data_IF_974291698111
#
_entry.id   IF_974291698111
#
_cell.length_a   1.000
_cell.length_b   1.000
_cell.length_c   1.000
_cell.angle_alpha   90.00
_cell.angle_beta   90.00
_cell.angle_gamma   90.00
#
_symmetry.space_group_name_H-M   'P 1'
#
loop_
_entity.id
_entity.type
_entity.pdbx_description
1 polymer ?
#
# COMPACT_ATOMS: atom_id res chain seq x y z
N UNK A 1 3.94 -4.39 4.46
CA UNK A 1 5.02 -4.39 3.84
C UNK A 1 5.46 -3.05 3.74
N UNK A 2 6.89 -3.01 4.07
CA UNK A 2 7.47 -1.36 4.61
C UNK A 2 7.77 -0.65 2.79
N UNK A 3 7.62 0.00 2.71
CA UNK A 3 7.89 1.18 1.44
C UNK A 3 7.79 2.12 1.74
N UNK A 4 8.80 3.00 1.63
CA UNK A 4 9.43 4.40 1.71
C UNK A 4 9.30 4.72 3.14
N UNK A 5 9.54 4.25 4.24
CA UNK A 5 9.67 4.27 5.16
C UNK A 5 7.90 3.77 5.94
N UNK A 6 7.02 4.09 5.18
CA UNK A 6 6.23 3.87 5.55
C UNK A 6 5.46 2.05 5.61
N UNK A 7 4.56 1.39 7.13
CA UNK A 7 4.49 0.61 6.80
C UNK A 7 2.76 0.24 6.23
N UNK A 8 2.91 -0.66 5.23
CA UNK A 8 1.23 -1.00 4.83
C UNK A 8 0.86 -2.68 5.18
N UNK A 9 -0.09 -2.35 5.68
CA UNK A 9 -1.13 -3.89 5.88
C UNK A 9 -1.64 -4.16 4.33
N UNK A 10 -2.06 -5.45 4.61
CA UNK A 10 -2.50 -6.11 3.42
C UNK A 10 -4.06 -6.01 3.18
N UNK A 11 -4.56 -5.49 2.13
CA UNK A 11 -5.74 -4.92 2.15
C UNK A 11 -6.46 -6.14 1.66
N UNK A 12 -6.29 -6.52 0.48
CA UNK A 12 -6.71 -7.69 -0.63
C UNK A 12 -5.63 -8.21 -1.64
N UNK A 13 -5.97 -9.13 -2.42
CA UNK A 13 -5.25 -9.81 -2.92
C UNK A 13 -5.68 -10.58 -4.17
N UNK A 14 -5.33 -10.70 -5.23
CA UNK A 14 -5.92 -11.20 -6.53
C UNK A 14 -4.85 -12.10 -7.02
N UNK A 15 -5.49 -12.92 -7.60
CA UNK A 15 -4.29 -13.57 -8.71
C UNK A 15 -2.86 -12.87 -9.30
N UNK A 16 -3.05 -11.81 -9.38
CA UNK A 16 -1.94 -11.42 -9.92
C UNK A 16 -1.42 -9.69 -8.92
N UNK A 17 -2.14 -9.28 -8.58
CA UNK A 17 -2.30 -7.93 -8.12
C UNK A 17 -2.72 -7.81 -6.56
N UNK A 18 -2.08 -7.55 -5.18
CA UNK A 18 -2.06 -7.76 -4.35
C UNK A 18 -2.12 -5.83 -3.56
N UNK A 19 -3.38 -5.66 -3.23
CA UNK A 19 -3.45 -4.40 -2.20
C UNK A 19 -3.49 -4.09 -1.03
N UNK A 20 -2.25 -3.24 -1.06
CA UNK A 20 -2.29 -2.56 0.15
C UNK A 20 -2.61 -1.04 0.67
N UNK A 21 -2.98 -0.64 2.06
CA UNK A 21 -3.15 0.53 2.51
C UNK A 21 -2.05 0.42 4.02
N UNK A 22 -2.12 2.16 3.92
CA UNK A 22 -1.05 2.32 5.14
C UNK A 22 -2.13 1.89 6.24
N UNK A 23 -1.16 1.34 7.41
CA UNK A 23 -1.26 1.20 8.46
C UNK A 23 -1.82 2.39 9.31
N UNK A 24 -1.06 3.83 8.59
CA UNK A 24 -2.00 4.97 9.64
C UNK A 24 -3.39 5.17 8.92
N UNK A 25 -3.88 4.52 8.30
CA UNK A 25 -5.45 4.98 7.60
C UNK A 25 -6.11 4.51 8.73
N UNK A 26 -5.67 3.47 9.64
CA UNK A 26 -6.98 3.18 10.85
C UNK A 26 -6.96 4.56 11.55
N UNK A 27 -5.70 5.21 11.77
CA UNK A 27 -5.15 5.81 13.11
C UNK A 27 -5.27 7.84 12.57
N UNK A 28 -4.68 8.12 10.91
CA UNK A 28 -4.49 9.65 10.92
C UNK A 28 -5.63 9.54 9.59
N UNK A 29 -6.33 8.40 9.29
CA UNK A 29 -7.28 8.76 7.91
C UNK A 29 -6.37 8.82 6.48
N UNK A 30 -4.86 8.27 6.53
CA UNK A 30 -4.02 8.40 5.85
C UNK A 30 -4.66 7.26 4.27
N UNK A 31 -4.51 8.42 3.44
CA UNK A 31 -5.42 7.92 2.07
C UNK A 31 -4.18 7.11 1.06
N UNK A 32 -3.06 6.74 1.70
CA UNK A 32 -1.87 6.13 0.93
C UNK A 32 -2.55 4.61 0.75
N UNK A 33 -2.30 3.99 -0.68
CA UNK A 33 -2.24 3.05 -1.11
C UNK A 33 -1.77 2.57 -2.56
N UNK A 34 -0.70 1.44 -1.99
CA UNK A 34 0.36 0.35 -2.54
C UNK A 34 -0.18 -0.51 -3.32
N UNK A 35 0.04 -1.32 -4.62
CA UNK A 35 -0.24 -2.29 -4.74
C UNK A 35 0.95 -3.14 -5.63
N UNK A 36 1.17 -4.56 -5.25
CA UNK A 36 2.38 -4.96 -5.32
C UNK A 36 1.80 -6.23 -6.79
N UNK A 37 2.34 -5.93 -7.88
CA UNK A 37 1.92 -7.30 -8.92
C UNK A 37 2.81 -9.04 -8.75
N UNK A 38 2.35 -9.57 -8.53
CA UNK A 38 2.88 -10.90 -8.57
C UNK A 38 3.66 -11.09 -9.51
N UNK A 39 4.66 -11.86 -9.42
CA UNK A 39 5.89 -11.83 -10.84
C UNK A 39 6.61 -10.63 -11.47
N UNK A 40 6.39 -9.28 -10.75
CA UNK A 40 6.86 -8.07 -10.99
C UNK A 40 7.27 -7.88 -9.53
N UNK A 41 8.67 -7.01 -9.35
CA UNK A 41 9.14 -6.54 -8.53
C UNK A 41 8.90 -5.12 -9.10
N UNK A 42 7.53 -4.62 -8.90
CA UNK A 42 7.16 -3.47 -9.21
C UNK A 42 6.08 -3.34 -7.84
N UNK A 43 6.01 -2.16 -7.52
CA UNK A 43 4.90 -1.41 -6.64
C UNK A 43 4.65 -0.32 -7.15
N UNK A 44 3.31 -0.10 -7.39
CA UNK A 44 2.68 0.98 -7.88
C UNK A 44 2.40 1.75 -6.95
N UNK A 45 2.38 2.81 -6.13
CA UNK A 45 1.32 3.76 -5.56
C UNK A 45 0.85 4.17 -6.00
N UNK A 46 -0.86 4.45 -6.10
CA UNK A 46 -1.53 5.24 -6.32
C UNK A 46 -1.85 6.38 -5.75
N UNK A 47 -1.35 6.72 -3.97
CA UNK A 47 -1.93 7.92 -3.47
C UNK A 47 -0.82 7.89 -2.77
N UNK A 48 0.42 9.08 -3.44
CA UNK A 48 1.67 9.51 -2.58
C UNK A 48 1.23 10.26 -1.70
N UNK A 49 0.41 10.95 -1.34
CA UNK A 49 0.64 11.98 -0.03
C UNK A 49 -0.50 10.85 0.88
N UNK A 50 0.87 11.01 1.81
CA UNK A 50 0.35 10.75 3.27
C UNK A 50 0.50 11.78 4.41
N UNK A 51 -1.10 11.55 4.78
CA UNK A 51 -1.53 12.59 5.32
C UNK A 51 -1.30 12.54 7.08
N UNK A 52 -0.13 11.81 6.90
CA UNK A 52 0.65 12.06 8.85
C UNK A 52 2.11 12.22 8.73
#
# INVERSE_FOLDING_TARGET
MIFRGHTYLRNSSNAQKTYWICAAARERKCRSRAITTKGLRHVTIRETAHNH
#
